data_IF_107620802352
#
_entry.id   IF_107620802352
#
_cell.length_a   1.000
_cell.length_b   1.000
_cell.length_c   1.000
_cell.angle_alpha   90.00
_cell.angle_beta   90.00
_cell.angle_gamma   90.00
#
_symmetry.space_group_name_H-M   'P 1'
#
loop_
_entity.id
_entity.type
_entity.pdbx_description
1 polymer ?
#
# COMPACT_ATOMS: atom_id res chain seq x y z
N UNK A 1 -37.61 -32.39 -9.72
CA UNK A 1 -37.14 -30.28 -9.22
C UNK A 1 -35.80 -30.28 -8.31
N UNK A 2 -34.58 -30.10 -9.40
CA UNK A 2 -33.81 -29.76 -9.18
C UNK A 2 -33.79 -28.26 -8.18
N UNK A 3 -33.02 -28.26 -6.83
CA UNK A 3 -32.98 -26.72 -6.49
C UNK A 3 -31.55 -25.67 -7.39
N UNK A 4 -32.16 -24.63 -7.91
CA UNK A 4 -30.78 -24.05 -8.48
C UNK A 4 -29.67 -23.49 -7.27
N UNK A 5 -28.40 -24.21 -7.68
CA UNK A 5 -27.53 -23.78 -6.86
C UNK A 5 -27.58 -22.11 -7.09
N UNK A 6 -27.10 -21.14 -5.72
CA UNK A 6 -26.89 -19.81 -6.03
C UNK A 6 -25.62 -19.32 -6.96
N UNK A 7 -26.02 -18.60 -7.52
CA UNK A 7 -24.58 -18.29 -8.24
C UNK A 7 -23.70 -17.56 -7.79
N UNK A 8 -22.15 -18.33 -7.29
CA UNK A 8 -21.25 -17.77 -6.45
C UNK A 8 -20.75 -16.63 -7.25
N UNK A 9 -21.10 -15.77 -7.23
CA UNK A 9 -20.78 -14.14 -7.88
C UNK A 9 -19.26 -14.42 -6.97
N UNK A 10 -18.11 -14.54 -7.82
CA UNK A 10 -16.85 -13.99 -7.74
C UNK A 10 -16.69 -12.69 -6.41
N UNK A 11 -16.51 -12.89 -5.22
CA UNK A 11 -16.43 -11.52 -4.31
C UNK A 11 -15.24 -11.24 -4.52
N UNK A 12 -15.43 -9.97 -5.06
CA UNK A 12 -14.20 -9.16 -5.80
C UNK A 12 -13.16 -9.00 -4.46
N UNK A 13 -12.18 -9.71 -4.31
CA UNK A 13 -11.33 -9.00 -2.92
C UNK A 13 -10.73 -8.26 -3.09
N UNK A 14 -10.25 -7.01 -1.82
CA UNK A 14 -9.83 -6.17 -1.30
C UNK A 14 -8.72 -5.82 -2.10
N UNK A 15 -7.99 -6.23 -2.43
CA UNK A 15 -6.36 -6.66 -3.12
C UNK A 15 -7.36 -6.06 -4.45
N UNK A 16 -8.16 -6.46 -5.14
CA UNK A 16 -8.40 -6.19 -6.50
C UNK A 16 -8.88 -4.78 -6.81
N UNK A 17 -9.84 -4.34 -5.32
CA UNK A 17 -10.65 -3.40 -5.12
C UNK A 17 -9.67 -1.67 -5.31
N UNK A 18 -8.52 -2.83 -4.69
CA UNK A 18 -7.79 -1.28 -4.50
C UNK A 18 -7.09 -0.97 -5.45
N UNK A 19 -6.49 -2.00 -6.07
CA UNK A 19 -5.63 -2.35 -7.48
C UNK A 19 -6.74 -0.96 -8.81
N UNK A 20 -8.18 -1.50 -8.42
CA UNK A 20 -9.01 -0.50 -9.25
C UNK A 20 -8.46 0.66 -9.05
N UNK A 21 -8.59 1.63 -7.52
CA UNK A 21 -8.42 2.71 -7.09
C UNK A 21 -7.06 3.15 -7.41
N UNK A 22 -5.78 2.36 -7.62
CA UNK A 22 -4.52 2.66 -7.66
C UNK A 22 -4.06 2.98 -9.33
N UNK A 23 -5.02 2.15 -9.92
CA UNK A 23 -4.61 2.55 -11.53
C UNK A 23 -6.02 3.95 -11.59
N UNK A 24 -7.05 3.99 -11.23
CA UNK A 24 -7.55 4.96 -11.07
C UNK A 24 -6.81 6.69 -10.76
N UNK A 25 -5.94 6.25 -9.48
CA UNK A 25 -5.49 7.45 -8.98
C UNK A 25 -4.12 7.82 -10.29
N UNK A 26 -3.25 6.56 -10.59
CA UNK A 26 -2.52 6.76 -11.34
C UNK A 26 -2.65 7.65 -12.96
N UNK A 27 -3.75 7.26 -13.20
CA UNK A 27 -4.63 7.46 -14.54
C UNK A 27 -5.26 9.01 -14.33
N UNK A 28 -5.14 9.39 -13.38
CA UNK A 28 -5.58 11.30 -12.98
C UNK A 28 -4.50 11.74 -12.90
N UNK A 29 -3.24 11.49 -13.08
CA UNK A 29 -2.00 12.32 -12.95
C UNK A 29 -1.31 11.73 -14.38
N UNK A 30 0.03 13.01 -14.67
CA UNK A 30 0.37 12.80 -15.59
C UNK A 30 2.04 12.25 -14.83
N UNK A 31 2.93 11.48 -15.35
CA UNK A 31 3.52 11.02 -15.47
C UNK A 31 5.28 11.19 -14.48
N UNK A 32 4.74 12.54 -14.65
CA UNK A 32 5.97 13.13 -13.95
C UNK A 32 5.48 13.73 -12.32
N UNK A 33 4.61 13.36 -12.42
CA UNK A 33 3.76 14.17 -10.95
C UNK A 33 4.20 13.80 -9.89
N UNK A 34 4.43 14.19 -9.04
CA UNK A 34 4.92 13.84 -7.44
C UNK A 34 4.31 13.11 -6.78
N UNK A 35 5.00 12.25 -5.81
CA UNK A 35 4.42 10.99 -5.04
C UNK A 35 4.70 11.51 -3.81
N UNK A 36 4.26 10.85 -2.67
CA UNK A 36 4.94 10.88 -1.26
C UNK A 36 5.66 10.08 -1.18
N UNK A 37 6.29 8.64 -2.11
CA UNK A 37 8.08 8.46 -2.00
C UNK A 37 8.72 9.08 -2.25
N UNK A 38 9.52 9.66 -1.57
CA UNK A 38 10.77 10.82 -1.66
C UNK A 38 11.44 10.63 -3.02
N UNK A 39 11.20 11.28 -4.06
CA UNK A 39 12.15 11.47 -5.15
C UNK A 39 11.40 10.40 -6.03
N UNK A 40 10.46 10.10 -6.47
CA UNK A 40 9.39 8.82 -6.98
C UNK A 40 8.45 9.91 -7.54
N UNK A 41 8.67 9.94 -8.99
CA UNK A 41 7.36 9.99 -10.12
C UNK A 41 6.10 9.07 -10.19
N UNK A 42 4.97 9.56 -10.73
CA UNK A 42 3.96 8.46 -10.83
C UNK A 42 4.62 7.57 -11.40
N UNK A 43 5.07 7.79 -12.67
CA UNK A 43 6.03 6.93 -13.38
C UNK A 43 7.09 5.58 -12.60
N UNK A 44 7.48 6.24 -11.77
CA UNK A 44 8.57 5.10 -10.90
C UNK A 44 7.48 4.41 -10.00
N UNK A 45 6.56 5.28 -9.46
CA UNK A 45 5.62 3.94 -9.31
C UNK A 45 4.88 3.43 -9.16
N UNK A 46 4.45 3.69 -10.35
CA UNK A 46 3.85 2.75 -11.59
C UNK A 46 4.72 1.34 -11.69
N UNK A 47 6.15 1.95 -12.13
CA UNK A 47 6.80 0.51 -12.22
C UNK A 47 7.23 -0.69 -11.12
N UNK A 48 7.38 0.40 -10.11
CA UNK A 48 7.43 -0.50 -8.93
C UNK A 48 6.13 -1.48 -8.69
N UNK A 49 5.11 -1.10 -8.98
CA UNK A 49 4.09 -2.06 -8.64
C UNK A 49 3.95 -3.06 -10.02
N UNK A 50 4.66 -2.59 -10.71
CA UNK A 50 4.81 -3.91 -12.03
C UNK A 50 5.63 -4.80 -11.65
N UNK A 51 6.89 -4.19 -11.59
CA UNK A 51 7.83 -4.78 -10.72
C UNK A 51 7.70 -6.07 -9.67
N UNK A 52 6.83 -5.12 -8.33
CA UNK A 52 6.51 -6.19 -7.29
C UNK A 52 5.73 -7.29 -7.85
N UNK A 53 4.35 -6.77 -8.62
CA UNK A 53 3.27 -8.16 -9.41
C UNK A 53 4.09 -8.91 -10.21
N UNK A 54 4.59 -8.58 -10.95
CA UNK A 54 5.35 -9.79 -12.17
C UNK A 54 6.62 -10.28 -11.81
N UNK A 55 7.43 -9.74 -10.83
CA UNK A 55 8.91 -9.79 -10.76
C UNK A 55 9.47 -9.29 -9.77
N UNK A 56 9.27 -10.04 -8.52
CA UNK A 56 9.51 -9.45 -7.62
C UNK A 56 11.07 -10.36 -6.91
N UNK A 57 11.56 -10.88 -7.63
CA UNK A 57 13.07 -11.16 -8.33
C UNK A 57 14.04 -10.50 -8.37
N UNK A 58 13.45 -8.98 -8.77
CA UNK A 58 14.33 -7.87 -9.26
C UNK A 58 14.32 -6.75 -8.37
N UNK A 59 13.31 -6.99 -7.02
CA UNK A 59 13.04 -6.27 -5.73
C UNK A 59 14.43 -6.96 -4.66
N UNK A 60 15.41 -7.03 -5.03
CA UNK A 60 16.42 -7.29 -4.07
C UNK A 60 17.11 -6.29 -3.61
N UNK A 61 16.91 -5.62 -2.41
CA UNK A 61 17.26 -4.18 -1.80
C UNK A 61 16.24 -3.52 -0.87
N UNK A 62 16.98 -2.93 0.03
CA UNK A 62 15.72 -1.59 0.59
C UNK A 62 16.26 -0.51 0.02
N UNK A 63 17.06 -0.37 -0.70
CA UNK A 63 17.63 0.69 -1.72
C UNK A 63 17.56 -0.01 -3.40
N UNK A 64 16.89 0.76 -4.19
CA UNK A 64 16.90 0.33 -5.50
C UNK A 64 18.85 0.35 -5.64
N UNK A 65 19.71 -0.09 -4.98
CA UNK A 65 21.09 -0.45 -6.53
C UNK A 65 21.96 -1.56 -5.98
N UNK A 66 21.17 -2.68 -6.94
CA UNK A 66 22.01 -3.84 -7.11
C UNK A 66 21.16 -4.75 -7.89
N UNK A 67 20.13 -4.30 -8.69
CA UNK A 67 20.02 -4.87 -10.33
C UNK A 67 21.13 -5.30 -11.24
N UNK A 68 21.53 -6.40 -11.70
CA UNK A 68 22.61 -7.01 -12.17
C UNK A 68 22.12 -6.47 -13.99
N UNK A 69 22.58 -6.43 -15.00
CA UNK A 69 22.45 -5.81 -16.50
C UNK A 69 21.48 -6.04 -17.05
N UNK A 70 20.94 -7.50 -16.81
CA UNK A 70 19.33 -7.65 -17.24
C UNK A 70 18.34 -7.57 -16.41
N UNK A 71 18.57 -6.90 -15.24
CA UNK A 71 17.70 -6.16 -14.60
C UNK A 71 16.71 -4.58 -15.21
N UNK A 72 18.19 -4.01 -15.12
CA UNK A 72 18.57 -2.70 -15.71
C UNK A 72 17.85 -2.92 -16.64
N UNK A 73 18.39 -3.63 -17.73
CA UNK A 73 17.50 -3.85 -19.41
C UNK A 73 16.29 -4.31 -19.20
N UNK A 74 15.44 -5.19 -18.16
CA UNK A 74 14.29 -5.47 -18.52
C UNK A 74 13.59 -3.99 -17.35
N UNK A 75 13.66 -3.20 -16.81
CA UNK A 75 13.60 -1.94 -15.95
C UNK A 75 13.24 -0.86 -16.89
N UNK A 76 14.45 -1.19 -17.89
CA UNK A 76 14.22 -0.22 -19.29
C UNK A 76 13.27 -0.34 -20.33
N UNK A 77 13.21 -1.83 -20.49
CA UNK A 77 12.21 -1.95 -21.64
C UNK A 77 10.90 -2.13 -20.69
N UNK A 78 10.77 -2.20 -19.81
CA UNK A 78 9.02 -1.83 -19.09
C UNK A 78 8.66 0.01 -18.81
N UNK A 79 10.03 0.45 -19.03
CA UNK A 79 9.48 1.96 -18.58
C UNK A 79 9.58 2.49 -20.44
N UNK A 80 10.16 2.21 -21.23
CA UNK A 80 10.09 2.50 -23.07
C UNK A 80 9.18 2.50 -23.48
N UNK A 81 7.90 1.83 -22.81
CA UNK A 81 6.49 1.52 -23.17
C UNK A 81 5.66 3.06 -22.94
N UNK A 82 6.50 3.85 -21.83
CA UNK A 82 5.44 5.15 -21.38
C UNK A 82 4.98 4.59 -20.43
N UNK A 83 4.26 6.04 -19.85
CA UNK A 83 3.30 5.83 -18.36
C UNK A 83 2.38 4.69 -18.97
N UNK A 84 1.12 5.42 -19.94
CA UNK A 84 0.01 4.32 -19.84
C UNK A 84 0.13 3.06 -20.04
N UNK A 85 1.42 2.55 -21.06
CA UNK A 85 1.82 0.78 -20.93
C UNK A 85 2.30 0.27 -19.49
N UNK A 86 2.60 1.61 -18.33
CA UNK A 86 2.95 1.37 -17.19
C UNK A 86 1.29 0.69 -16.12
N UNK A 87 1.18 2.23 -16.36
CA UNK A 87 -0.67 2.22 -15.92
C UNK A 87 -1.34 0.81 -16.24
N UNK A 88 -1.50 0.33 -17.34
CA UNK A 88 -2.17 -0.42 -18.23
C UNK A 88 -1.27 -2.04 -17.43
N UNK A 89 -0.31 -2.00 -17.45
CA UNK A 89 0.28 -3.34 -16.66
C UNK A 89 -0.09 -3.67 -15.26
N UNK A 90 -0.07 -2.38 -14.53
CA UNK A 90 -0.53 -2.40 -13.67
C UNK A 90 -2.13 -2.90 -13.16
N UNK A 91 -2.84 -2.26 -14.60
CA UNK A 91 -4.64 -2.75 -14.46
C UNK A 91 -4.43 -4.40 -14.39
N UNK A 92 -3.77 -5.13 -15.65
CA UNK A 92 -3.72 -5.94 -16.10
C UNK A 92 -3.12 -7.59 -14.87
N UNK A 93 -2.65 -6.37 -13.91
CA UNK A 93 -1.85 -7.44 -12.68
C UNK A 93 -1.23 -8.44 -12.89
N UNK A 94 -0.94 -9.31 -12.02
CA UNK A 94 0.19 -10.01 -11.83
C UNK A 94 -0.14 -11.27 -13.20
N UNK A 95 0.71 -11.89 -13.44
CA UNK A 95 0.94 -13.02 -14.89
C UNK A 95 0.07 -14.35 -13.92
N UNK A 96 -1.22 -14.62 -14.83
CA UNK A 96 -1.84 -16.06 -13.98
C UNK A 96 -1.02 -17.30 -14.00
N UNK A 97 -0.03 -17.09 -13.80
CA UNK A 97 1.36 -18.50 -13.69
C UNK A 97 2.21 -17.97 -12.09
N UNK A 98 2.11 -16.86 -12.20
CA UNK A 98 2.97 -16.30 -10.95
C UNK A 98 2.72 -16.77 -9.77
N UNK A 99 3.18 -17.51 -8.90
CA UNK A 99 3.21 -18.18 -7.36
C UNK A 99 2.31 -16.75 -6.63
N UNK A 100 2.16 -15.64 -6.94
CA UNK A 100 1.37 -15.04 -5.85
C UNK A 100 -0.68 -15.35 -6.40
N UNK A 101 -0.81 -16.08 -6.72
CA UNK A 101 -2.07 -16.78 -7.02
C UNK A 101 -2.32 -17.37 -5.54
N UNK A 102 -1.26 -17.58 -4.72
CA UNK A 102 -1.63 -19.11 -3.95
C UNK A 102 -1.05 -18.19 -2.45
N UNK A 103 -2.20 -17.43 -1.72
CA UNK A 103 -2.15 -17.87 -0.71
C UNK A 103 -3.07 -16.67 0.32
N UNK A 104 -3.83 -16.50 1.24
CA UNK A 104 -4.56 -15.37 2.06
C UNK A 104 -3.75 -14.78 2.39
N UNK A 105 -2.20 -14.70 2.33
CA UNK A 105 -1.25 -13.66 3.18
C UNK A 105 -1.16 -12.67 1.84
N UNK A 106 -1.38 -13.16 0.59
CA UNK A 106 -0.54 -12.04 -0.69
C UNK A 106 -1.55 -11.22 -0.57
N UNK A 107 -3.11 -11.65 -0.29
CA UNK A 107 -3.62 -10.25 -1.15
C UNK A 107 -4.12 -9.66 0.07
N UNK A 108 -3.52 -9.72 1.61
CA UNK A 108 -3.44 -8.66 2.37
C UNK A 108 -2.25 -7.80 2.39
N UNK A 109 -1.20 -8.43 2.03
CA UNK A 109 -0.20 -7.08 1.31
C UNK A 109 -0.45 -6.99 0.43
N UNK A 110 -0.45 -7.10 -0.28
CA UNK A 110 -1.32 -6.77 -1.45
C UNK A 110 -2.32 -5.44 -1.24
N UNK A 111 -3.25 -5.85 -0.66
CA UNK A 111 -4.28 -4.81 -0.59
C UNK A 111 -3.84 -3.57 0.61
N UNK A 112 -2.49 -3.75 1.64
CA UNK A 112 -1.94 -2.68 2.22
C UNK A 112 -0.88 -1.80 1.00
N UNK A 113 -0.52 -2.91 0.03
CA UNK A 113 0.60 -1.71 -0.85
C UNK A 113 -0.23 -1.16 -1.69
N UNK A 114 -1.47 -2.05 -2.49
CA UNK A 114 -2.10 -0.44 -3.09
C UNK A 114 -2.73 0.28 -2.10
N UNK A 115 -3.44 0.13 -1.50
CA UNK A 115 -3.87 1.35 -0.34
C UNK A 115 -3.07 2.36 -0.25
N UNK A 116 -2.05 1.98 0.28
CA UNK A 116 -0.64 3.09 0.55
C UNK A 116 -0.13 3.62 -0.46
N UNK A 117 0.04 3.14 -1.50
CA UNK A 117 0.72 4.03 -3.02
C UNK A 117 -0.52 4.45 -3.65
N UNK A 118 -1.82 4.02 -3.60
CA UNK A 118 -2.82 4.98 -3.87
C UNK A 118 -3.00 6.29 -3.19
N UNK A 119 -2.54 6.41 -2.24
CA UNK A 119 -2.57 7.61 -0.89
C UNK A 119 -1.35 8.64 -1.40
N UNK A 120 -0.24 7.67 -1.70
CA UNK A 120 1.31 8.13 -2.13
C UNK A 120 1.13 9.21 -3.86
N UNK A 121 -0.14 8.45 -4.34
CA UNK A 121 -0.74 9.46 -5.35
C UNK A 121 -1.30 10.83 -5.21
N UNK A 122 -2.31 10.47 -4.85
CA UNK A 122 -3.81 11.23 -4.26
C UNK A 122 -3.03 12.51 -3.39
N UNK A 123 -2.21 12.15 -2.33
CA UNK A 123 -2.27 12.99 -0.98
C UNK A 123 -0.78 13.91 -1.61
N UNK A 124 0.07 13.56 -2.49
CA UNK A 124 1.23 14.14 -2.96
C UNK A 124 0.89 15.27 -3.87
N UNK A 125 -0.12 15.66 -4.35
CA UNK A 125 -0.83 16.33 -5.63
C UNK A 125 -0.93 18.31 -4.58
N UNK A 126 -0.14 18.71 -5.61
CA UNK A 126 -0.41 20.37 -5.22
C UNK A 126 -2.06 20.78 -4.89
N UNK A 127 -2.32 21.18 -3.50
CA UNK A 127 -3.94 21.44 -3.22
C UNK A 127 -4.69 20.22 -2.72
N UNK A 128 -3.97 19.38 -2.36
CA UNK A 128 -4.66 18.18 -1.46
C UNK A 128 -5.21 18.63 -0.14
N UNK A 129 -5.90 18.69 0.27
CA UNK A 129 -6.24 18.76 1.56
C UNK A 129 -7.05 17.26 2.63
N UNK A 130 -6.63 17.51 3.60
CA UNK A 130 -7.02 16.10 4.81
C UNK A 130 -8.45 15.76 4.60
N UNK A 131 -9.14 16.88 4.55
CA UNK A 131 -10.85 16.69 3.77
C UNK A 131 -10.99 16.50 2.52
N UNK A 132 -10.05 15.80 2.09
CA UNK A 132 -10.64 15.51 0.61
C UNK A 132 -9.89 13.99 0.72
N UNK A 133 -9.81 13.49 1.53
CA UNK A 133 -9.10 12.01 1.92
C UNK A 133 -9.91 11.00 1.43
N UNK A 134 -10.13 10.08 0.35
CA UNK A 134 -10.44 9.22 -0.31
C UNK A 134 -11.74 8.14 0.61
N UNK A 135 -12.61 8.22 0.85
CA UNK A 135 -13.65 7.57 1.71
C UNK A 135 -13.94 5.89 1.29
N UNK A 136 -13.52 5.12 2.38
CA UNK A 136 -13.14 3.60 2.45
C UNK A 136 -14.28 2.92 2.79
N UNK A 137 -14.41 1.48 2.33
CA UNK A 137 -15.64 0.85 3.27
C UNK A 137 -15.26 -0.14 4.45
N UNK A 138 -15.58 -0.17 5.25
CA UNK A 138 -15.65 -1.10 6.79
C UNK A 138 -14.91 -2.08 6.43
N UNK A 139 -15.09 -3.29 5.36
CA UNK A 139 -14.53 -4.10 4.88
C UNK A 139 -13.38 -3.92 5.13
N UNK A 140 -13.01 -2.72 3.73
CA UNK A 140 -10.94 -2.74 3.58
C UNK A 140 -10.40 -2.09 4.88
N UNK A 141 -10.93 -1.28 5.53
CA UNK A 141 -10.88 -0.22 7.01
C UNK A 141 -10.55 -1.58 7.82
N UNK A 142 -11.27 -2.50 7.82
CA UNK A 142 -11.17 -3.85 9.32
C UNK A 142 -10.04 -4.59 8.82
N UNK A 143 -9.54 -4.77 7.30
CA UNK A 143 -8.78 -5.25 6.54
C UNK A 143 -7.27 -4.64 6.70
N UNK A 144 -7.70 -3.48 6.51
CA UNK A 144 -6.31 -2.52 7.25
C UNK A 144 -5.29 -2.88 8.50
N UNK A 145 -6.33 -2.43 9.56
CA UNK A 145 -6.47 -2.54 11.02
C UNK A 145 -5.16 -3.89 11.17
N UNK A 146 -6.45 -5.38 10.81
CA UNK A 146 -5.86 -6.47 11.10
C UNK A 146 -4.50 -6.92 10.86
N UNK A 147 -4.05 -6.36 9.30
CA UNK A 147 -2.62 -6.30 8.36
C UNK A 147 -1.91 -5.34 9.11
N UNK A 148 -1.73 -4.05 9.19
CA UNK A 148 -1.31 -3.38 9.61
C UNK A 148 -0.65 -3.64 11.29
N UNK A 149 -1.34 -3.90 12.18
CA UNK A 149 -1.61 -4.43 13.01
C UNK A 149 -0.10 -5.19 13.34
N UNK A 150 0.04 -5.98 12.20
CA UNK A 150 1.22 -7.56 12.33
C UNK A 150 2.53 -7.01 11.78
N UNK A 151 2.16 -6.21 10.83
CA UNK A 151 3.23 -5.44 10.41
C UNK A 151 3.57 -4.15 10.14
N UNK A 152 3.53 -3.28 9.60
CA UNK A 152 3.44 -1.74 9.63
C UNK A 152 3.80 -1.20 11.23
N UNK A 153 2.65 -1.49 11.98
CA UNK A 153 2.78 -1.05 13.53
C UNK A 153 4.08 -1.55 14.29
N UNK A 154 4.35 -2.77 13.67
CA UNK A 154 5.64 -3.51 14.71
C UNK A 154 6.80 -2.88 13.70
N UNK A 155 7.16 -2.73 12.27
CA UNK A 155 8.09 -2.10 11.79
C UNK A 155 8.26 -0.72 12.22
N UNK A 156 7.21 0.22 12.28
CA UNK A 156 7.13 1.86 12.68
C UNK A 156 7.78 1.65 14.49
N UNK A 157 7.05 0.80 15.11
CA UNK A 157 8.04 1.07 16.75
C UNK A 157 9.06 0.28 16.71
N UNK A 158 9.74 -0.71 15.94
CA UNK A 158 11.50 -1.12 16.09
C UNK A 158 11.80 0.51 15.04
N UNK A 159 11.52 0.76 14.02
CA UNK A 159 12.30 1.98 12.81
C UNK A 159 12.44 3.29 14.54
N UNK A 160 11.64 3.30 14.74
CA UNK A 160 11.84 4.87 15.72
C UNK A 160 11.93 4.12 17.38
N UNK A 161 12.43 2.80 17.89
CA UNK A 161 13.01 2.48 18.97
C UNK A 161 12.25 2.44 19.71
N UNK A 162 10.87 2.58 20.02
CA UNK A 162 9.45 3.26 21.17
C UNK A 162 8.85 1.83 21.03
N UNK A 163 7.82 1.93 22.31
CA UNK A 163 6.35 0.79 22.50
C UNK A 163 5.77 2.39 22.07
N UNK A 164 4.83 1.78 21.25
CA UNK A 164 3.75 2.64 20.48
C UNK A 164 2.47 1.77 20.83
N UNK A 165 1.76 2.06 21.12
CA UNK A 165 -0.01 1.70 21.63
C UNK A 165 -0.53 2.56 20.18
N UNK A 166 -1.15 2.24 19.42
CA UNK A 166 -2.23 2.74 18.17
C UNK A 166 -3.52 2.40 18.69
N UNK A 167 -4.48 3.00 19.05
CA UNK A 167 -5.58 3.05 18.99
C UNK A 167 -6.72 3.88 18.43
N UNK A 168 -7.35 3.13 17.65
CA UNK A 168 -8.48 3.21 16.32
C UNK A 168 -9.64 3.02 17.48
N UNK A 169 -10.47 4.26 17.15
CA UNK A 169 -12.05 4.26 17.53
C UNK A 169 -12.80 2.86 16.84
N UNK A 170 -13.91 2.03 17.07
CA UNK A 170 -14.48 1.27 16.72
C UNK A 170 -13.65 -0.28 16.61
N UNK A 171 -12.43 -0.46 16.86
CA UNK A 171 -11.07 -0.90 16.19
C UNK A 171 -10.17 -1.64 17.69
N UNK A 172 -10.37 -0.84 18.40
CA UNK A 172 -9.36 -1.06 19.77
C UNK A 172 -8.30 -0.92 19.91
N UNK A 173 -7.05 -1.52 20.43
CA UNK A 173 -5.64 -0.93 20.55
C UNK A 173 -4.84 -2.24 20.86
N UNK A 174 -3.77 -1.64 19.93
CA UNK A 174 -2.42 -2.46 20.02
C UNK A 174 -1.45 -1.99 20.28
N UNK A 175 0.03 -2.56 21.15
CA UNK A 175 0.45 -2.40 21.71
C UNK A 175 2.03 -3.11 20.63
N UNK A 176 2.90 -2.38 20.22
CA UNK A 176 4.04 -2.50 19.19
C UNK A 176 5.46 -2.18 20.49
N UNK A 177 6.37 -2.87 19.83
CA UNK A 177 8.03 -2.71 20.95
C UNK A 177 8.25 -3.26 22.20
N UNK A 178 9.47 -3.21 22.43
CA UNK A 178 10.09 -3.75 23.93
C UNK A 178 9.05 -2.90 24.74
N UNK A 179 8.66 -3.50 26.21
CA UNK A 179 8.19 -2.97 27.54
C UNK A 179 8.84 -2.08 27.84
N UNK A 180 10.31 -1.94 27.66
CA UNK A 180 11.39 -1.06 28.35
C UNK A 180 11.50 0.04 27.87
N UNK A 181 11.18 -0.09 26.50
CA UNK A 181 11.64 1.16 25.81
C UNK A 181 10.35 2.57 25.90
N UNK A 182 10.52 3.52 25.47
CA UNK A 182 9.28 5.25 25.56
C UNK A 182 8.18 4.45 25.14
N UNK A 183 7.38 4.83 26.22
CA UNK A 183 5.88 4.70 25.54
C UNK A 183 5.23 5.99 24.78
N UNK A 184 4.95 5.58 23.49
CA UNK A 184 4.01 6.85 22.35
C UNK A 184 2.66 6.00 22.23
N UNK A 185 1.49 6.97 22.73
CA UNK A 185 0.00 6.26 21.91
C UNK A 185 -0.13 7.40 20.96
N UNK A 186 -0.22 7.00 20.16
CA UNK A 186 -1.06 7.50 18.07
C UNK A 186 -2.48 6.88 18.48
N UNK A 187 -3.38 8.02 17.82
CA UNK A 187 -4.54 7.65 17.73
C UNK A 187 -5.05 7.81 16.25
N UNK A 188 -5.92 7.68 15.59
CA UNK A 188 -6.90 7.73 14.35
C UNK A 188 -7.43 6.86 13.83
N UNK A 189 -7.87 6.83 12.76
CA UNK A 189 -8.87 5.76 11.78
C UNK A 189 -7.50 4.51 11.75
N UNK A 190 -7.80 3.23 10.85
CA UNK A 190 -6.84 2.41 11.14
C UNK A 190 -5.98 2.56 9.85
N UNK A 191 -6.77 3.45 8.44
CA UNK A 191 -5.67 4.21 7.95
C UNK A 191 -4.65 4.92 7.84
N UNK A 192 -5.34 5.74 8.25
CA UNK A 192 -4.04 7.20 8.93
C UNK A 192 -3.11 6.48 10.19
N UNK A 193 -3.28 5.76 10.73
CA UNK A 193 -2.44 4.97 12.02
C UNK A 193 -1.03 4.17 10.76
N UNK A 194 -1.96 3.22 9.49
CA UNK A 194 -1.26 2.36 8.21
C UNK A 194 -0.22 3.54 7.83
N UNK A 195 -1.09 4.81 7.26
CA UNK A 195 -0.15 6.01 7.00
C UNK A 195 0.96 6.43 7.45
N UNK A 196 0.72 6.73 9.01
CA UNK A 196 1.38 7.28 9.63
C UNK A 196 3.12 6.12 10.15
N UNK A 197 2.11 4.85 10.24
CA UNK A 197 3.03 3.66 10.40
C UNK A 197 4.46 3.39 9.14
N UNK A 198 3.70 3.58 8.33
CA UNK A 198 4.51 3.31 6.83
C UNK A 198 5.59 5.02 6.57
N UNK A 199 5.42 5.62 7.05
CA UNK A 199 5.94 7.13 7.14
C UNK A 199 5.86 7.94 6.56
N UNK A 200 4.40 7.76 6.15
CA UNK A 200 4.01 9.11 5.55
C UNK A 200 3.19 10.04 6.90
N UNK A 201 4.17 10.29 7.80
CA UNK A 201 3.55 10.90 9.14
C UNK A 201 3.14 12.46 8.87
N UNK A 202 3.71 13.06 7.71
CA UNK A 202 3.08 14.38 7.39
C UNK A 202 2.34 14.75 6.91
N UNK A 203 1.12 13.52 5.88
CA UNK A 203 0.25 13.47 5.32
C UNK A 203 -0.66 12.31 5.89
N UNK A 204 -0.44 12.22 7.65
CA UNK A 204 -1.67 11.38 8.19
C UNK A 204 -2.09 12.01 9.12
N UNK A 205 -3.93 11.73 9.54
CA UNK A 205 -4.41 12.58 10.60
C UNK A 205 -4.47 11.30 11.91
N UNK A 206 -3.22 11.73 12.75
CA UNK A 206 -3.06 10.78 13.68
C UNK A 206 -2.92 12.03 15.10
N UNK A 207 -3.20 11.98 16.07
CA UNK A 207 -3.04 12.45 17.10
C UNK A 207 -2.32 11.97 17.83
N UNK A 208 -0.85 12.52 18.44
CA UNK A 208 0.53 11.32 18.98
C UNK A 208 0.32 12.33 20.76
N UNK A 209 0.18 10.89 21.49
CA UNK A 209 1.00 11.52 23.14
C UNK A 209 1.97 11.30 23.46
N UNK A 210 2.82 11.98 23.93
CA UNK A 210 4.26 11.37 24.73
C UNK A 210 3.81 11.09 26.35
N UNK A 211 3.99 9.77 26.48
CA UNK A 211 3.77 9.32 27.91
C UNK A 211 5.16 8.63 28.13
#
# INVERSE_FOLDING_TARGET
MGCPRPYSGVMTSTASQERKAMVSALRSVTADAPTLCKGWSAQDLALHIVVRDSRPDLMVGRRLPLVGPKARAALQNLASGGYDASVDRVAAGPPPYFPQILKPVDDAMNTLEYYIHTEDVLRAQPGFELSHRREISEELRKRIWQHASLTFFVMAARKQNRRITFFSPGYGATTRGPAAAPLMMVHGTPEELTLWASGRAAHAQVDITEA
#
